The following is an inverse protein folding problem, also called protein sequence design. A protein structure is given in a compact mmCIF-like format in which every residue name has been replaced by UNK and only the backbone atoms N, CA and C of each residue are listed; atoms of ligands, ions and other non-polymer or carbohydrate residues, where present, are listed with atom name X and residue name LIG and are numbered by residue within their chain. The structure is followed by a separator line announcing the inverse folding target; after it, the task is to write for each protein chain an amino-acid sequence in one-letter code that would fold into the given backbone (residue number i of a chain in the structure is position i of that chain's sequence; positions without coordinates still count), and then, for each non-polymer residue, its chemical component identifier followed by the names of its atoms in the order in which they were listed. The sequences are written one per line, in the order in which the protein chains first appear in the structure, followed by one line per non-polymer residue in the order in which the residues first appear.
data_IF_564040355481
#
_entry.id   IF_564040355481
#
_cell.length_a   1.000
_cell.length_b   1.000
_cell.length_c   1.000
_cell.angle_alpha   90.00
_cell.angle_beta   90.00
_cell.angle_gamma   90.00
#
_symmetry.space_group_name_H-M   'P 1'
#
loop_
_entity.id
_entity.type
_entity.pdbx_description
1 polymer ?
#
# COMPACT_ATOMS: atom_id res chain seq x y z
N UNK A 1 2.24 7.50 -35.72
CA UNK A 1 2.93 7.93 -34.27
C UNK A 1 2.86 8.39 -33.05
N UNK A 2 1.55 9.06 -33.01
CA UNK A 2 0.89 9.56 -31.70
C UNK A 2 0.39 8.33 -31.17
N UNK A 3 0.04 7.39 -30.86
CA UNK A 3 -0.38 6.43 -30.26
C UNK A 3 0.28 6.07 -29.24
N UNK A 4 1.39 5.98 -29.82
CA UNK A 4 3.14 5.77 -28.63
C UNK A 4 3.46 6.40 -27.78
N UNK A 5 3.01 8.28 -28.36
CA UNK A 5 3.57 9.06 -27.39
C UNK A 5 2.13 9.59 -26.33
N UNK A 6 1.39 9.20 -26.70
CA UNK A 6 -0.09 9.46 -25.61
C UNK A 6 0.30 8.43 -24.38
N UNK A 7 0.39 6.92 -25.01
CA UNK A 7 0.66 5.71 -24.15
C UNK A 7 1.94 6.12 -23.10
N UNK A 8 3.01 6.73 -23.92
CA UNK A 8 4.23 7.23 -23.20
C UNK A 8 3.91 7.86 -22.15
N UNK A 9 3.06 9.44 -22.01
CA UNK A 9 2.74 10.47 -20.98
C UNK A 9 2.06 9.43 -20.06
N UNK A 10 1.06 8.96 -20.25
CA UNK A 10 -0.07 8.21 -19.43
C UNK A 10 0.77 6.79 -18.65
N UNK A 11 1.62 6.27 -19.13
CA UNK A 11 2.48 5.06 -18.02
C UNK A 11 3.30 5.87 -17.47
N UNK A 12 3.80 6.63 -17.69
CA UNK A 12 4.66 7.58 -16.67
C UNK A 12 3.84 8.30 -15.69
N UNK A 13 2.66 9.02 -16.36
CA UNK A 13 1.64 9.68 -15.34
C UNK A 13 1.34 8.75 -14.09
N UNK A 14 1.01 7.30 -14.64
CA UNK A 14 0.11 6.97 -13.55
C UNK A 14 1.18 6.16 -12.74
N UNK A 15 2.49 5.81 -13.36
CA UNK A 15 3.58 5.14 -12.39
C UNK A 15 3.62 6.28 -11.37
N UNK A 16 3.86 7.68 -11.45
CA UNK A 16 4.32 8.67 -10.55
C UNK A 16 3.01 8.75 -9.51
N UNK A 17 1.58 8.40 -9.93
CA UNK A 17 0.61 8.43 -9.07
C UNK A 17 0.46 7.03 -7.86
N UNK A 18 0.84 5.88 -8.68
CA UNK A 18 0.44 4.96 -8.18
C UNK A 18 1.37 4.29 -6.89
N UNK A 19 2.76 4.61 -7.51
CA UNK A 19 3.73 4.45 -6.70
C UNK A 19 3.76 5.35 -5.39
N UNK A 20 4.12 6.30 -5.58
CA UNK A 20 3.59 7.16 -4.67
C UNK A 20 2.41 7.33 -3.67
N UNK A 21 1.67 6.78 -4.00
CA UNK A 21 0.02 6.59 -3.40
C UNK A 21 0.14 5.98 -2.60
N UNK A 22 0.79 4.15 -2.85
CA UNK A 22 0.71 2.92 -2.45
C UNK A 22 1.59 3.16 -0.73
N UNK A 23 2.81 3.92 -1.04
CA UNK A 23 3.65 4.57 -0.52
C UNK A 23 3.25 5.18 0.91
N UNK A 24 2.59 6.15 0.52
CA UNK A 24 1.58 7.08 1.08
C UNK A 24 0.69 6.30 2.06
N UNK A 25 -0.10 5.31 1.39
CA UNK A 25 -0.64 4.47 2.61
C UNK A 25 -0.09 3.19 3.63
N UNK A 26 1.10 3.35 3.07
CA UNK A 26 1.56 2.32 4.02
C UNK A 26 2.16 3.78 5.42
N UNK A 27 2.84 4.56 4.63
CA UNK A 27 2.61 5.08 6.31
C UNK A 27 1.54 5.61 6.83
N UNK A 28 0.51 5.77 6.01
CA UNK A 28 -0.52 5.94 7.08
C UNK A 28 -0.99 4.97 7.61
N UNK A 29 -0.94 3.29 7.29
CA UNK A 29 -1.12 2.40 8.19
C UNK A 29 -0.20 2.37 9.37
N UNK A 30 1.44 2.35 8.93
CA UNK A 30 1.82 2.58 10.03
C UNK A 30 1.57 3.68 11.29
N UNK A 31 1.03 4.93 10.70
CA UNK A 31 0.99 6.11 11.93
C UNK A 31 -0.03 5.29 12.20
N UNK A 32 -1.50 5.09 11.40
CA UNK A 32 -2.61 4.40 12.55
C UNK A 32 -2.73 3.19 13.54
N UNK A 33 -1.50 2.49 13.16
CA UNK A 33 -0.89 1.74 14.42
C UNK A 33 -0.11 2.03 15.32
N UNK A 34 0.58 2.75 15.41
CA UNK A 34 1.32 4.17 16.33
C UNK A 34 0.11 4.67 17.15
N UNK A 35 -0.83 5.11 16.33
CA UNK A 35 -2.29 6.02 16.97
C UNK A 35 -2.99 5.04 17.80
N UNK A 36 -3.70 3.77 17.44
CA UNK A 36 -3.83 3.02 18.07
C UNK A 36 -2.99 2.25 19.50
N UNK A 37 -2.24 2.05 19.32
CA UNK A 37 -1.10 1.32 20.37
C UNK A 37 -0.53 2.49 21.69
N UNK A 38 -1.15 4.12 20.78
CA UNK A 38 -0.74 5.01 21.81
C UNK A 38 -1.67 5.06 23.09
N UNK A 39 -0.82 5.42 24.58
CA UNK A 39 -1.66 5.64 25.89
C UNK A 39 -3.00 6.49 25.79
N UNK A 40 -2.27 7.56 24.62
CA UNK A 40 -3.53 8.86 24.96
C UNK A 40 -4.78 8.74 23.86
N UNK A 41 -5.95 9.11 24.85
CA UNK A 41 -7.13 9.01 24.08
C UNK A 41 -7.35 9.68 22.99
N UNK A 42 -6.66 10.65 22.85
CA UNK A 42 -6.74 12.01 21.59
C UNK A 42 -6.12 11.55 20.77
N UNK A 43 -4.70 11.00 20.90
CA UNK A 43 -3.98 10.00 20.09
C UNK A 43 -4.88 8.90 19.24
N UNK A 44 -5.31 8.12 20.33
CA UNK A 44 -6.03 6.58 19.64
C UNK A 44 -7.47 7.05 18.60
N UNK A 45 -7.96 7.97 19.00
CA UNK A 45 -9.09 8.27 18.32
C UNK A 45 -8.74 9.18 16.98
N UNK A 46 -7.62 9.41 16.51
CA UNK A 46 -6.86 9.61 15.05
C UNK A 46 -7.31 8.44 14.23
N UNK A 47 -6.91 7.00 14.89
CA UNK A 47 -7.53 5.96 14.13
C UNK A 47 -8.50 5.19 14.30
N UNK A 48 -9.73 6.44 13.97
CA UNK A 48 -11.05 5.83 13.45
C UNK A 48 -11.60 5.98 12.23
N UNK A 49 -12.31 4.73 11.55
CA UNK A 49 -12.68 4.69 10.59
C UNK A 49 -13.16 6.05 9.50
N UNK A 50 -13.95 7.36 10.19
CA UNK A 50 -14.25 8.36 9.64
C UNK A 50 -13.48 9.06 9.52
N UNK A 51 -11.96 9.17 9.97
CA UNK A 51 -10.91 9.98 9.86
C UNK A 51 -10.23 8.96 8.62
N UNK A 52 -10.05 8.10 8.33
CA UNK A 52 -9.77 6.86 7.58
C UNK A 52 -10.57 7.52 6.35
N UNK A 53 -11.67 7.49 6.46
CA UNK A 53 -12.45 7.81 5.49
C UNK A 53 -11.82 9.05 4.57
N UNK A 54 -12.15 9.84 5.26
CA UNK A 54 -11.81 11.64 5.18
C UNK A 54 -10.32 11.33 4.59
N UNK A 55 -9.22 11.09 4.98
CA UNK A 55 -8.00 11.09 4.61
C UNK A 55 -7.80 10.46 2.98
N UNK A 56 -8.26 9.02 2.93
CA UNK A 56 -8.30 7.93 1.66
C UNK A 56 -7.92 8.80 0.81
N UNK A 57 -8.55 9.80 -0.02
CA UNK A 57 -8.83 10.22 -1.29
C UNK A 57 -7.54 11.04 -0.97
N UNK A 58 -7.01 11.46 0.00
CA UNK A 58 -5.89 13.08 0.03
C UNK A 58 -4.79 12.62 -0.98
N UNK A 59 -4.52 11.52 -0.95
CA UNK A 59 -3.00 11.05 -1.53
C UNK A 59 -3.09 11.39 -3.38
N UNK A 60 -4.25 10.55 -3.48
CA UNK A 60 -4.58 10.23 -5.35
C UNK A 60 -4.59 11.84 -5.21
N UNK A 61 -5.43 13.08 -4.46
CA UNK A 61 -5.21 14.29 -5.33
C UNK A 61 -4.30 14.90 -5.47
N UNK A 62 -3.49 14.49 -4.01
CA UNK A 62 -2.19 15.11 -3.94
C UNK A 62 -1.26 14.64 -5.25
N UNK A 63 -0.75 13.54 -5.07
CA UNK A 63 0.14 12.96 -6.37
C UNK A 63 -0.32 13.34 -7.50
N UNK A 64 -1.67 13.15 -7.60
CA UNK A 64 -2.47 13.63 -9.22
C UNK A 64 -1.66 15.38 -9.64
N UNK A 65 -1.57 15.82 -8.68
CA UNK A 65 -1.58 17.23 -9.06
C UNK A 65 0.16 16.98 -9.37
N UNK A 66 0.63 16.79 -8.23
CA UNK A 66 2.32 16.59 -8.49
C UNK A 66 2.74 16.23 -10.08
N UNK A 67 2.17 15.11 -10.61
CA UNK A 67 2.50 14.59 -11.47
C UNK A 67 2.12 15.05 -12.84
N UNK A 68 1.47 16.22 -12.46
CA UNK A 68 1.39 16.96 -13.87
C UNK A 68 2.18 17.26 -14.70
N UNK A 69 3.39 18.07 -14.60
CA UNK A 69 4.39 18.23 -14.92
C UNK A 69 5.10 16.79 -15.85
N UNK A 70 4.80 15.80 -15.69
CA UNK A 70 5.30 14.60 -16.43
C UNK A 70 4.08 14.17 -17.64
N UNK A 71 3.32 14.54 -17.89
CA UNK A 71 2.60 14.55 -18.52
C UNK A 71 3.02 15.70 -20.12
N UNK A 72 3.73 16.33 -18.93
CA UNK A 72 3.63 17.88 -20.09
C UNK A 72 4.92 17.51 -20.84
N UNK A 73 6.04 17.20 -19.86
CA UNK A 73 7.69 17.44 -19.98
C UNK A 73 7.85 16.10 -20.28
N UNK A 74 7.38 14.79 -20.29
CA UNK A 74 7.84 13.37 -20.78
C UNK A 74 7.33 13.12 -22.11
N UNK A 75 7.55 12.80 -23.03
CA UNK A 75 7.67 12.46 -24.38
C UNK A 75 8.28 11.00 -25.15
N UNK A 76 7.91 11.03 -26.09
CA UNK A 76 8.38 9.63 -26.31
C UNK A 76 9.70 9.70 -27.44
N UNK A 77 10.77 9.17 -27.09
CA UNK A 77 12.12 9.76 -27.84
C UNK A 77 12.38 9.02 -28.80
N UNK A 78 12.55 8.77 -30.17
CA UNK A 78 12.72 8.17 -31.26
C UNK A 78 14.43 8.92 -31.29
N UNK A 79 15.23 7.66 -31.94
CA UNK A 79 14.91 6.34 -32.35
C UNK A 79 14.97 5.61 -31.08
N UNK A 80 15.45 5.75 -30.11
CA UNK A 80 15.39 4.49 -28.45
C UNK A 80 14.26 3.81 -28.44
N UNK A 81 13.54 4.06 -28.72
CA UNK A 81 11.61 3.63 -28.21
C UNK A 81 11.59 3.80 -27.03
N UNK A 82 12.30 4.77 -26.53
CA UNK A 82 12.09 4.65 -24.73
C UNK A 82 11.58 6.28 -24.32
N UNK A 83 10.58 6.15 -23.45
CA UNK A 83 9.76 7.20 -22.80
C UNK A 83 11.06 8.12 -22.00
N UNK A 84 11.27 9.22 -21.69
CA UNK A 84 11.88 10.10 -21.07
C UNK A 84 11.55 11.81 -21.15
N UNK A 85 12.39 12.32 -20.27
CA UNK A 85 12.15 13.83 -20.17
C UNK A 85 12.76 14.41 -21.56
N UNK A 86 11.69 15.25 -21.75
CA UNK A 86 11.90 16.42 -23.04
C UNK A 86 12.73 17.95 -22.51
N UNK A 87 12.58 18.11 -20.95
CA UNK A 87 12.81 19.53 -20.63
C UNK A 87 14.12 19.22 -19.54
N UNK A 88 15.44 19.29 -19.78
CA UNK A 88 16.69 18.90 -18.89
C UNK A 88 16.06 19.87 -17.68
N UNK A 89 15.91 21.17 -17.01
CA UNK A 89 15.64 21.64 -15.90
C UNK A 89 14.26 20.76 -15.18
N UNK A 90 13.30 20.25 -15.69
CA UNK A 90 12.48 19.40 -15.36
C UNK A 90 13.26 18.24 -14.92
N UNK A 91 13.97 16.83 -15.75
CA UNK A 91 14.71 16.33 -15.98
C UNK A 91 15.71 16.56 -14.62
N UNK A 92 16.22 17.22 -14.35
CA UNK A 92 16.97 17.68 -13.16
C UNK A 92 16.65 18.04 -11.64
N UNK A 93 15.37 18.35 -11.89
CA UNK A 93 14.96 18.99 -10.43
C UNK A 93 14.11 17.31 -10.45
N UNK A 94 13.34 16.68 -11.17
CA UNK A 94 12.86 15.48 -11.23
C UNK A 94 13.84 14.64 -10.33
N UNK A 95 14.89 14.30 -11.10
CA UNK A 95 15.71 12.95 -10.89
C UNK A 95 16.42 13.36 -9.62
N UNK A 96 17.18 14.77 -9.36
CA UNK A 96 17.76 15.22 -8.21
C UNK A 96 16.89 15.30 -6.69
N UNK A 97 15.18 15.74 -7.25
CA UNK A 97 14.83 16.46 -6.23
C UNK A 97 13.70 15.68 -5.90
N UNK A 98 12.66 15.27 -6.31
CA UNK A 98 11.59 14.76 -6.09
C UNK A 98 11.33 13.55 -6.31
N UNK A 99 12.23 12.56 -6.77
CA UNK A 99 11.92 11.32 -7.05
C UNK A 99 12.86 10.79 -5.52
N UNK A 100 14.11 11.58 -5.15
CA UNK A 100 14.79 11.36 -3.86
C UNK A 100 13.83 11.24 -2.78
N UNK A 101 13.45 12.79 -2.67
CA UNK A 101 12.80 12.81 -1.10
C UNK A 101 11.52 11.69 -1.11
N UNK A 102 10.70 12.07 -2.11
CA UNK A 102 9.19 11.77 -2.02
C UNK A 102 9.46 10.25 -2.19
N UNK A 103 10.13 9.45 -2.82
CA UNK A 103 10.19 7.72 -3.27
C UNK A 103 10.52 6.90 -1.86
N UNK A 104 11.65 7.65 -1.37
CA UNK A 104 12.90 7.36 -0.46
C UNK A 104 13.19 7.60 0.47
N UNK A 105 13.40 8.80 0.74
CA UNK A 105 14.17 9.47 1.82
C UNK A 105 12.68 9.85 3.22
N UNK A 106 11.92 10.58 2.56
CA UNK A 106 10.80 10.72 3.26
C UNK A 106 9.88 10.02 3.84
N UNK A 107 9.47 8.48 2.88
CA UNK A 107 9.14 7.37 3.17
C UNK A 107 9.76 6.07 4.58
N UNK A 108 10.92 6.51 4.04
CA UNK A 108 11.70 5.48 5.25
C UNK A 108 12.16 6.18 6.71
N UNK A 109 11.93 7.91 6.13
CA UNK A 109 11.78 8.37 7.85
C UNK A 109 10.91 8.09 8.26
N UNK A 110 9.72 8.28 7.96
CA UNK A 110 8.50 8.09 8.53
C UNK A 110 8.55 6.70 9.20
N UNK A 111 8.36 5.72 8.21
CA UNK A 111 8.73 4.16 8.39
C UNK A 111 9.47 3.92 9.85
N UNK A 112 10.49 4.64 9.73
CA UNK A 112 11.68 4.33 10.62
C UNK A 112 10.83 4.92 12.42
N UNK A 113 10.64 5.90 12.41
CA UNK A 113 9.76 6.63 13.38
C UNK A 113 8.55 6.08 13.54
N UNK A 114 7.90 5.37 13.10
CA UNK A 114 6.56 5.03 13.66
C UNK A 114 6.69 3.34 13.65
N UNK A 115 7.55 2.68 13.08
CA UNK A 115 7.72 1.77 13.15
C UNK A 115 8.49 1.14 14.68
N UNK A 116 9.59 2.31 15.61
CA UNK A 116 10.44 2.21 16.71
C UNK A 116 9.23 2.87 17.27
N UNK A 117 8.46 3.87 17.15
CA UNK A 117 7.40 4.69 18.39
C UNK A 117 6.10 3.39 18.49
N UNK A 118 6.00 2.43 17.38
CA UNK A 118 4.66 1.53 17.81
C UNK A 118 5.61 0.46 18.65
N UNK A 119 6.51 0.05 18.02
CA UNK A 119 7.58 -1.54 19.00
C UNK A 119 7.41 -0.72 20.91
N UNK A 120 8.08 0.39 20.70
CA UNK A 120 8.09 0.90 22.09
C UNK A 120 6.33 1.09 22.91
N UNK A 121 5.59 1.31 22.04
CA UNK A 121 4.56 1.48 22.73
C UNK A 121 4.15 -0.58 23.24
N UNK A 122 4.06 -0.89 22.16
CA UNK A 122 3.81 -2.51 21.86
C UNK A 122 4.50 -3.00 22.86
N UNK A 123 5.96 -3.01 23.44
CA UNK A 123 6.72 -3.51 24.52
C UNK A 123 6.66 -3.05 25.99
N UNK A 124 5.70 -1.81 25.77
CA UNK A 124 5.39 -1.19 27.38
C UNK A 124 3.79 -1.72 27.66
N UNK A 125 3.03 -1.82 26.70
CA UNK A 125 1.90 -2.57 26.90
C UNK A 125 2.04 -4.58 27.16
N UNK A 126 2.89 -4.92 26.97
CA UNK A 126 2.96 -6.60 26.76
C UNK A 126 3.58 -6.49 28.37
N UNK A 127 4.49 -5.56 28.95
CA UNK A 127 4.99 -5.33 30.15
C UNK A 127 3.44 -5.01 31.36
N UNK A 128 2.73 -3.90 31.19
CA UNK A 128 1.96 -3.74 31.61
C UNK A 128 0.91 -5.14 31.99
N UNK A 129 0.48 -5.53 30.59
CA UNK A 129 -0.44 -6.43 30.71
C UNK A 129 0.20 -7.94 31.16
N UNK A 130 1.40 -8.12 31.23
CA UNK A 130 1.97 -8.89 32.06
C UNK A 130 1.85 -8.81 33.99
N UNK A 131 0.96 -7.74 34.39
CA UNK A 131 1.07 -7.82 35.79
C UNK A 131 -0.76 -7.66 35.66
N UNK A 132 -1.43 -7.68 34.69
CA UNK A 132 -2.80 -7.68 34.47
C UNK A 132 -3.39 -8.96 34.17
N UNK A 133 -2.89 -10.27 34.62
CA UNK A 133 -3.21 -11.80 34.02
C UNK A 133 -4.92 -11.90 33.91
N UNK A 134 -5.45 -10.92 34.04
CA UNK A 134 -7.12 -11.61 34.43
C UNK A 134 -7.98 -10.98 33.05
N UNK A 135 -7.63 -10.21 32.39
CA UNK A 135 -8.00 -9.91 31.24
C UNK A 135 -7.89 -9.73 29.91
N UNK A 136 -7.30 -10.38 29.75
CA UNK A 136 -7.05 -10.59 28.11
C UNK A 136 -7.64 -10.68 26.94
N UNK A 137 -8.52 -9.77 26.85
CA UNK A 137 -9.32 -9.68 25.35
C UNK A 137 -9.15 -9.89 23.96
N UNK A 138 -9.99 -10.85 23.19
CA UNK A 138 -9.09 -11.43 22.21
C UNK A 138 -8.96 -10.53 20.76
N UNK A 139 -9.36 -8.98 21.59
CA UNK A 139 -9.27 -8.21 20.81
C UNK A 139 -8.09 -7.47 20.61
N UNK A 140 -6.65 -7.87 21.87
CA UNK A 140 -5.94 -6.90 22.28
C UNK A 140 -4.72 -8.16 21.65
N UNK A 141 -5.18 -9.11 21.57
CA UNK A 141 -4.02 -10.82 20.97
C UNK A 141 -3.98 -10.21 19.47
N UNK A 142 -5.21 -9.84 18.84
CA UNK A 142 -5.66 -9.55 17.54
C UNK A 142 -4.71 -8.38 17.02
N UNK A 143 -5.20 -7.49 17.87
CA UNK A 143 -4.41 -5.69 17.28
C UNK A 143 -2.66 -6.27 17.64
N UNK A 144 -2.39 -7.08 18.21
CA UNK A 144 -1.18 -7.42 18.45
C UNK A 144 -0.32 -7.93 17.33
N UNK A 145 -0.84 -8.95 16.94
CA UNK A 145 -0.59 -9.96 15.58
C UNK A 145 -0.48 -8.83 14.02
N UNK A 146 -1.45 -8.19 14.33
CA UNK A 146 -1.38 -7.21 13.05
C UNK A 146 -0.04 -6.02 13.35
N UNK A 147 0.21 -5.59 14.34
CA UNK A 147 1.09 -4.68 14.36
C UNK A 147 2.15 -5.56 14.56
N UNK A 148 2.65 -6.91 14.81
CA UNK A 148 3.56 -7.49 14.21
C UNK A 148 3.38 -7.80 13.16
N UNK A 149 2.72 -7.73 12.00
CA UNK A 149 3.17 -8.44 10.65
C UNK A 149 3.91 -6.83 10.41
N UNK A 150 3.01 -5.55 10.74
CA UNK A 150 3.77 -3.85 9.81
C UNK A 150 4.61 -3.97 10.54
N UNK A 151 5.31 -4.41 11.30
CA UNK A 151 6.70 -4.22 11.84
C UNK A 151 7.57 -5.14 11.01
N UNK A 152 7.67 -6.33 10.35
CA UNK A 152 8.05 -6.88 9.73
C UNK A 152 8.28 -6.42 8.07
N UNK A 153 6.47 -6.29 7.87
CA UNK A 153 6.15 -5.39 6.66
C UNK A 153 7.81 -4.27 6.37
N UNK A 154 7.17 -3.70 7.31
CA UNK A 154 8.40 -1.96 7.29
C UNK A 154 9.67 -2.64 7.55
N UNK A 155 10.42 -3.22 7.80
CA UNK A 155 11.69 -3.97 7.73
C UNK A 155 12.00 -4.63 6.69
N UNK A 156 11.25 -5.23 5.94
CA UNK A 156 11.43 -5.37 4.88
C UNK A 156 11.22 -4.71 4.04
N UNK A 157 10.32 -3.62 3.65
CA UNK A 157 10.58 -2.25 2.92
C UNK A 157 11.92 -1.72 2.81
N UNK A 158 12.01 -1.57 4.09
CA UNK A 158 13.51 -0.54 4.57
C UNK A 158 14.82 -1.61 4.06
N UNK A 159 14.62 -2.82 3.96
CA UNK A 159 15.91 -3.80 3.04
C UNK A 159 15.61 -3.47 1.76
N UNK A 160 14.74 -3.81 1.36
CA UNK A 160 14.39 -3.78 -0.14
C UNK A 160 14.55 -2.33 -0.72
N UNK A 161 14.24 -1.29 -0.08
CA UNK A 161 14.54 0.03 -0.67
C UNK A 161 15.75 0.49 -0.29
N UNK A 162 16.76 0.12 0.78
CA UNK A 162 18.28 1.06 0.78
C UNK A 162 18.79 0.68 -0.08
N UNK A 163 19.40 -0.14 -1.10
CA UNK A 163 20.25 -0.08 -1.99
C UNK A 163 19.65 0.95 -2.96
N UNK A 164 18.24 1.12 -3.62
CA UNK A 164 17.86 1.89 -3.72
C UNK A 164 18.52 3.46 -3.47
N UNK A 165 18.00 3.86 -2.66
CA UNK A 165 18.98 5.12 -1.67
C UNK A 165 19.80 5.47 -1.88
N UNK A 166 20.81 4.06 -1.82
CA UNK A 166 22.15 4.10 -2.06
C UNK A 166 22.75 4.53 -3.41
N UNK A 167 22.14 4.00 -4.39
CA UNK A 167 22.23 3.97 -5.52
C UNK A 167 22.02 5.50 -6.02
N UNK A 168 21.24 6.16 -5.49
CA UNK A 168 20.52 7.10 -6.11
C UNK A 168 21.30 8.43 -5.62
N UNK A 169 21.70 8.33 -4.13
CA UNK A 169 22.86 9.61 -3.40
C UNK A 169 24.18 9.25 -4.22
N UNK A 170 23.95 8.05 -4.51
CA UNK A 170 25.74 7.74 -5.71
C UNK A 170 25.58 8.79 -7.00
N UNK A 171 24.23 8.72 -7.33
CA UNK A 171 24.01 9.59 -8.61
C UNK A 171 24.22 10.75 -8.24
N UNK A 172 23.17 11.30 -7.34
CA UNK A 172 23.09 12.68 -6.94
C UNK A 172 24.98 13.21 -6.84
N UNK A 173 25.62 12.85 -5.94
CA UNK A 173 26.83 12.85 -5.57
C UNK A 173 27.61 13.18 -6.96
N UNK A 174 27.54 11.73 -7.97
CA UNK A 174 28.34 12.10 -8.89
C UNK A 174 27.75 12.99 -9.98
N UNK A 175 26.83 13.69 -10.13
CA UNK A 175 26.22 13.91 -10.86
C UNK A 175 27.04 15.49 -10.90
N UNK A 176 27.59 15.85 -9.77
CA UNK A 176 28.79 17.20 -10.08
C UNK A 176 29.59 17.44 -10.24
N UNK A 177 30.24 15.77 -10.63
CA UNK A 177 31.63 15.73 -10.89
C UNK A 177 31.49 15.64 -12.48
N UNK A 178 32.60 16.77 -13.06
CA UNK A 178 32.15 16.83 -14.33
C UNK A 178 33.61 15.76 -15.42
N UNK A 179 33.47 14.72 -14.43
CA UNK A 179 34.78 13.72 -15.17
C UNK A 179 33.66 13.01 -16.13
N UNK A 180 34.57 13.37 -17.06
CA UNK A 180 33.95 11.73 -18.41
C UNK A 180 33.38 11.02 -17.85
N UNK A 181 32.46 10.50 -17.60
CA UNK A 181 31.71 9.15 -17.16
C UNK A 181 32.59 8.16 -18.67
N UNK A 182 33.05 7.31 -18.00
CA UNK A 182 33.12 6.16 -18.94
C UNK A 182 32.07 5.26 -19.74
N UNK A 183 32.13 4.45 -20.41
CA UNK A 183 30.63 4.30 -21.13
C UNK A 183 30.24 2.66 -19.89
N UNK A 184 31.80 1.76 -19.94
CA UNK A 184 31.86 1.02 -18.54
C UNK A 184 30.76 1.36 -17.62
N UNK A 185 31.11 2.50 -16.74
CA UNK A 185 30.23 2.97 -15.55
C UNK A 185 28.98 2.97 -15.96
N UNK A 186 28.44 3.86 -17.18
CA UNK A 186 26.97 3.69 -17.22
C UNK A 186 26.53 2.48 -17.20
N UNK A 187 26.77 1.91 -17.97
CA UNK A 187 25.89 0.47 -18.11
C UNK A 187 26.16 -0.13 -16.70
N UNK A 188 27.22 -0.05 -15.76
CA UNK A 188 27.42 -0.35 -14.54
C UNK A 188 26.10 -0.11 -13.60
N UNK A 189 25.82 1.37 -13.80
CA UNK A 189 25.15 2.19 -13.08
C UNK A 189 23.46 1.75 -13.93
N UNK A 190 23.27 1.68 -15.11
CA UNK A 190 22.38 1.48 -15.68
C UNK A 190 21.68 -0.23 -14.80
N UNK A 191 22.72 -1.23 -15.32
CA UNK A 191 22.78 -2.60 -14.76
C UNK A 191 21.97 -2.65 -13.10
N UNK A 192 22.59 -1.50 -12.13
CA UNK A 192 22.33 -1.56 -10.67
C UNK A 192 21.03 -1.03 -10.82
N UNK A 193 20.47 -0.02 -11.35
CA UNK A 193 19.14 0.62 -10.93
C UNK A 193 18.43 -0.27 -11.50
N UNK A 194 18.19 -0.94 -12.82
CA UNK A 194 17.11 -2.04 -13.00
C UNK A 194 16.96 -3.34 -11.86
N UNK A 195 18.40 -3.60 -11.40
CA UNK A 195 18.45 -4.31 -9.94
C UNK A 195 17.79 -4.06 -9.06
N UNK A 196 18.28 -2.71 -8.55
CA UNK A 196 17.45 -2.25 -7.48
C UNK A 196 15.82 -2.33 -7.61
N UNK A 197 15.44 -2.10 -8.94
CA UNK A 197 13.93 -1.45 -9.33
C UNK A 197 13.29 -3.35 -9.01
N UNK A 198 13.94 -4.17 -9.40
CA UNK A 198 13.48 -5.40 -9.30
C UNK A 198 13.42 -6.08 -7.98
N UNK A 199 14.13 -5.84 -7.08
CA UNK A 199 14.08 -5.52 -5.62
C UNK A 199 12.95 -4.93 -5.03
N UNK A 200 12.97 -3.85 -4.90
CA UNK A 200 11.77 -2.90 -4.65
C UNK A 200 10.48 -3.67 -5.70
N UNK A 201 10.73 -4.43 -6.61
CA UNK A 201 9.02 -4.46 -6.77
C UNK A 201 9.05 -5.70 -6.16
N UNK A 202 9.86 -6.26 -5.71
CA UNK A 202 9.76 -7.76 -4.59
C UNK A 202 8.67 -7.21 -3.75
N UNK A 203 8.66 -6.03 -2.78
CA UNK A 203 8.32 -5.17 -1.66
C UNK A 203 7.24 -5.45 -1.88
N UNK A 204 6.31 -4.92 -3.15
CA UNK A 204 4.86 -5.34 -3.63
C UNK A 204 4.34 -6.34 -3.57
N UNK A 205 4.95 -7.12 -4.23
CA UNK A 205 4.70 -8.99 -4.09
C UNK A 205 4.15 -9.52 -2.66
N UNK A 206 5.66 -8.94 -1.55
CA UNK A 206 6.29 -9.40 0.05
C UNK A 206 4.97 -9.82 0.25
N UNK A 207 4.41 -8.48 0.66
CA UNK A 207 2.99 -8.13 1.19
C UNK A 207 1.58 -9.22 0.97
N UNK A 208 1.55 -9.74 0.12
CA UNK A 208 0.23 -10.63 0.14
C UNK A 208 0.75 -11.97 0.89
N UNK A 209 2.31 -12.06 0.67
CA UNK A 209 2.76 -13.73 1.65
C UNK A 209 3.09 -13.23 2.98
N UNK A 210 3.72 -12.02 3.46
CA UNK A 210 3.49 -11.62 5.15
C UNK A 210 2.57 -11.54 5.29
N UNK A 211 0.97 -11.36 4.78
CA UNK A 211 -0.29 -11.44 5.24
C UNK A 211 -0.89 -12.53 5.36
N UNK A 212 -0.28 -13.63 4.29
CA UNK A 212 -0.98 -15.36 4.03
C UNK A 212 -0.18 -15.96 5.44
N UNK A 213 1.05 -15.97 5.41
CA UNK A 213 2.04 -16.64 5.98
C UNK A 213 1.68 -16.23 7.63
N UNK A 214 1.23 -14.76 7.95
CA UNK A 214 1.53 -14.61 9.17
C UNK A 214 -0.05 -14.71 9.98
N UNK A 215 -1.29 -14.46 9.32
CA UNK A 215 -2.37 -14.66 9.82
C UNK A 215 -2.92 -15.93 10.08
N UNK A 216 -3.07 -17.06 10.81
CA UNK A 216 -4.17 -18.30 10.89
C UNK A 216 -5.56 -17.78 10.11
N UNK A 217 -6.29 -16.31 10.48
CA UNK A 217 -7.35 -16.19 10.76
C UNK A 217 -7.13 -15.70 9.29
N UNK A 218 -6.68 -14.72 8.43
CA UNK A 218 -6.23 -14.68 6.90
C UNK A 218 -6.81 -15.65 6.06
N UNK A 219 -5.71 -16.83 6.55
CA UNK A 219 -5.99 -18.35 5.74
C UNK A 219 -7.50 -18.63 5.84
N UNK A 220 -7.81 -18.79 7.23
CA UNK A 220 -9.41 -18.98 7.34
C UNK A 220 -10.23 -18.50 6.75
N UNK A 221 -10.13 -17.19 6.55
CA UNK A 221 -11.09 -15.93 6.00
C UNK A 221 -11.00 -16.29 4.12
N UNK A 222 -9.47 -16.33 3.82
CA UNK A 222 -9.68 -16.71 2.39
C UNK A 222 -10.00 -18.26 1.76
N UNK A 223 -10.13 -19.41 2.82
CA UNK A 223 -10.51 -20.99 2.45
C UNK A 223 -12.25 -20.90 2.92
N UNK A 224 -12.61 -19.71 3.79
CA UNK A 224 -13.54 -19.56 3.48
C UNK A 224 -14.67 -18.68 2.56
N UNK A 225 -13.93 -17.58 2.36
CA UNK A 225 -14.46 -16.92 0.94
C UNK A 225 -14.14 -17.82 -0.41
N UNK A 226 -13.22 -18.64 -0.29
CA UNK A 226 -12.93 -19.29 -1.84
C UNK A 226 -14.04 -20.76 -1.58
N UNK A 227 -14.47 -21.42 -0.30
CA UNK A 227 -15.54 -22.34 0.15
C UNK A 227 -16.99 -21.63 -0.32
N UNK A 228 -17.08 -20.61 -0.22
CA UNK A 228 -18.43 -20.00 -0.29
C UNK A 228 -18.55 -19.43 -2.39
N UNK A 229 -17.18 -19.10 -2.62
CA UNK A 229 -17.43 -18.99 -4.28
C UNK A 229 -17.63 -20.14 -5.15
N UNK A 230 -16.79 -21.02 -4.41
CA UNK A 230 -17.01 -22.70 -5.07
C UNK A 230 -17.98 -23.05 -5.27
N UNK A 231 -18.46 -22.94 -3.61
CA UNK A 231 -20.77 -23.23 -3.27
C UNK A 231 -21.34 -22.90 -4.05
N UNK A 232 -21.02 -21.29 -4.54
CA UNK A 232 -21.91 -20.35 -5.35
C UNK A 232 -22.03 -20.47 -6.12
N UNK A 233 -20.95 -21.02 -6.88
CA UNK A 233 -20.25 -21.89 -8.63
C UNK A 233 -21.56 -23.29 -8.58
N UNK A 234 -21.60 -23.76 -7.70
CA UNK A 234 -22.08 -25.16 -7.72
C UNK A 234 -23.22 -25.00 -7.17
N UNK A 235 -24.17 -23.68 -6.87
CA UNK A 235 -25.45 -23.86 -6.49
C UNK A 235 -26.02 -23.32 -7.42
N UNK A 236 -25.95 -22.22 -8.58
CA UNK A 236 -26.57 -22.24 -9.88
C UNK A 236 -26.71 -23.04 -10.95
N UNK A 237 -28.09 -24.13 -10.19
CA UNK A 237 -29.13 -24.07 -11.34
C UNK A 237 -30.07 -25.62 -11.50
N UNK A 238 -30.68 -24.98 -9.68
CA UNK A 238 -31.96 -26.03 -9.81
C UNK A 238 -33.42 -25.27 -10.64
N UNK A 239 -33.48 -25.62 -11.93
CA UNK A 239 -34.72 -24.75 -12.16
C UNK A 239 -35.98 -24.94 -11.25
N UNK A 240 -36.51 -23.91 -10.94
CA UNK A 240 -37.61 -24.34 -10.11
C UNK A 240 -39.07 -24.84 -11.32
N UNK A 241 -39.39 -25.74 -12.01
CA UNK A 241 -40.36 -26.38 -12.38
C UNK A 241 -41.86 -25.42 -11.87
N UNK A 242 -42.19 -23.85 -12.06
CA UNK A 242 -43.37 -23.86 -11.66
C UNK A 242 -44.56 -24.02 -12.59
N UNK A 243 -44.79 -25.22 -12.39
CA UNK A 243 -46.65 -25.62 -13.16
C UNK A 243 -47.51 -25.47 -11.94
N UNK A 244 -48.18 -24.61 -11.79
CA UNK A 244 -49.41 -24.54 -11.17
C UNK A 244 -50.17 -25.32 -10.02
N UNK A 245 -51.63 -24.86 -9.74
CA UNK A 245 -52.06 -23.79 -9.73
C UNK A 245 -52.48 -23.25 -8.49
N UNK A 246 -52.97 -22.06 -8.48
CA UNK A 246 -53.97 -21.29 -7.73
C UNK A 246 -55.40 -22.43 -7.15
N UNK A 247 -55.55 -22.51 -5.83
CA UNK A 247 -56.49 -22.23 -5.07
C UNK A 247 -56.52 -21.67 -3.55
N UNK A 248 -57.60 -21.14 -3.19
CA UNK A 248 -58.13 -20.28 -2.73
C UNK A 248 -58.27 -20.52 -1.48
N UNK A 249 -57.70 -19.52 -0.11
CA UNK A 249 -57.68 -19.89 1.34
C UNK A 249 -58.21 -18.95 2.31
N UNK A 250 -59.36 -18.23 1.71
CA UNK A 250 -60.28 -17.69 2.94
C UNK A 250 -59.81 -16.91 4.54
N UNK A 251 -59.98 -15.98 4.12
CA UNK A 251 -59.68 -15.26 5.86
C UNK A 251 -60.44 -15.41 6.64
N UNK A 252 -60.73 -16.14 7.86
CA UNK A 252 -61.25 -16.13 8.79
C UNK A 252 -60.81 -15.18 9.82
N UNK A 253 -61.00 -13.86 9.92
CA UNK A 253 -61.18 -12.96 11.24
C UNK A 253 -61.63 -14.10 12.72
N UNK A 254 -61.12 -14.42 14.18
CA UNK A 254 -61.94 -14.41 15.07
C UNK A 254 -61.08 -14.22 16.23
N UNK A 255 -62.12 -12.47 16.80
CA UNK A 255 -61.78 -12.07 18.15
C UNK A 255 -61.57 -13.15 19.07
N UNK A 256 -60.88 -13.24 20.21
CA UNK A 256 -61.08 -13.65 21.34
C UNK A 256 -60.07 -13.38 21.98
N UNK A 257 -60.03 -12.21 23.36
CA UNK A 257 -60.74 -12.17 25.07
C UNK A 257 -59.92 -13.31 25.39
N UNK A 258 -58.99 -12.67 26.81
CA UNK A 258 -59.32 -12.78 28.15
C UNK A 258 -57.68 -13.53 28.35
N UNK A 259 -56.90 -14.08 29.27
CA UNK A 259 -56.88 -13.42 31.13
C UNK A 259 -55.58 -12.36 30.91
#
# INVERSE_FOLDING_TARGET
MNASAIACKLMIYFSQIIGPCAMTFLFLATFDRWACTSRSVKIRQLSSINIARRIFPIPFIFWSLVSIPYLIYCDFIPPFFTCGFTNILFAQIAISFLAPIFSVIFPLIILIIFSILTYRNLHLMTIANAQQQSVRTRLSIWGQQITRMMIIQAVLIISCTMPRCILMIYTIATLNQRTIRSLNRIYIEILLDQLTECIMGLDFASSFYIFCLSSSRFRQTIKTSLKRFFKLENNQVTFINTSRPTAALTVTKTHDKQN
#
